data_IF_611446951160
#
_entry.id   IF_611446951160
#
_cell.length_a   1.000
_cell.length_b   1.000
_cell.length_c   1.000
_cell.angle_alpha   90.00
_cell.angle_beta   90.00
_cell.angle_gamma   90.00
#
_symmetry.space_group_name_H-M   'P 1'
#
loop_
_entity.id
_entity.type
_entity.pdbx_description
1 polymer ?
#
# COMPACT_ATOMS: atom_id res chain seq x y z
N UNK A 1 -3.30 -16.26 19.83
CA UNK A 1 -4.33 -15.89 18.74
C UNK A 1 -4.58 -16.20 17.45
N UNK A 2 -5.60 -16.96 16.89
CA UNK A 2 -5.35 -17.86 15.15
C UNK A 2 -4.29 -16.90 14.34
N UNK A 3 -3.76 -17.10 13.80
CA UNK A 3 -3.04 -16.40 12.63
C UNK A 3 -4.51 -15.56 11.80
N UNK A 4 -5.52 -16.40 11.58
CA UNK A 4 -6.66 -15.12 10.92
C UNK A 4 -6.85 -14.42 11.74
N UNK A 5 -6.87 -13.80 13.18
CA UNK A 5 -7.16 -12.87 14.27
C UNK A 5 -5.69 -12.32 13.64
N UNK A 6 -4.42 -12.45 14.20
CA UNK A 6 -3.61 -11.47 13.91
C UNK A 6 -3.50 -10.79 12.79
N UNK A 7 -4.09 -11.33 11.16
CA UNK A 7 -4.38 -10.78 10.22
C UNK A 7 -5.30 -9.87 9.87
N UNK A 8 -6.77 -10.21 10.89
CA UNK A 8 -7.69 -9.25 10.70
C UNK A 8 -6.90 -7.96 11.62
N UNK A 9 -6.37 -8.08 12.45
CA UNK A 9 -5.82 -7.29 13.57
C UNK A 9 -5.23 -6.08 12.90
N UNK A 10 -3.81 -6.79 12.25
CA UNK A 10 -2.93 -6.29 10.88
C UNK A 10 -3.91 -5.30 10.37
N UNK A 11 -4.95 -6.06 9.52
CA UNK A 11 -5.69 -5.42 8.35
C UNK A 11 -6.51 -3.82 9.10
N UNK A 12 -6.75 -4.12 10.38
CA UNK A 12 -7.88 -3.05 10.93
C UNK A 12 -6.44 -2.07 11.40
N UNK A 13 -5.38 -1.95 12.20
CA UNK A 13 -4.71 -1.52 12.48
C UNK A 13 -4.02 -0.48 11.17
N UNK A 14 -3.85 -1.48 9.79
CA UNK A 14 -3.40 -0.97 8.69
C UNK A 14 -4.44 0.09 7.79
N UNK A 15 -5.89 -0.19 8.31
CA UNK A 15 -6.75 0.83 8.13
C UNK A 15 -6.78 1.96 8.60
N UNK A 16 -6.81 2.50 9.88
CA UNK A 16 -6.54 3.02 10.63
C UNK A 16 -5.53 4.29 10.19
N UNK A 17 -4.23 3.30 9.78
CA UNK A 17 -3.42 4.11 9.61
C UNK A 17 -3.41 5.25 8.39
N UNK A 18 -3.75 4.33 7.12
CA UNK A 18 -4.46 4.75 6.19
C UNK A 18 -5.12 6.07 6.29
N UNK A 19 -6.06 5.69 7.04
CA UNK A 19 -7.32 7.53 7.23
C UNK A 19 -6.64 8.46 8.05
N UNK A 20 -5.52 7.68 9.19
CA UNK A 20 -4.99 9.02 9.73
C UNK A 20 -3.85 9.37 8.18
N UNK A 21 -3.04 9.14 7.93
CA UNK A 21 -2.15 9.43 7.07
C UNK A 21 -2.89 10.27 6.00
N UNK A 22 -4.29 10.32 5.45
CA UNK A 22 -4.87 10.11 3.81
C UNK A 22 -5.59 11.81 4.68
N UNK A 23 -5.80 11.77 5.84
CA UNK A 23 -5.88 12.97 6.38
C UNK A 23 -5.12 14.34 6.59
N UNK A 24 -4.01 13.76 6.93
CA UNK A 24 -2.61 14.77 6.95
C UNK A 24 -1.93 15.04 5.41
N UNK A 25 -2.49 14.17 4.06
CA UNK A 25 -2.27 14.05 2.95
C UNK A 25 -3.66 15.06 2.07
N UNK A 26 -4.72 14.84 2.47
CA UNK A 26 -5.34 15.32 1.39
C UNK A 26 -5.87 16.79 1.97
N UNK A 27 -5.69 17.16 2.75
CA UNK A 27 -5.79 18.02 3.33
C UNK A 27 -5.21 19.10 2.83
N UNK A 28 -3.64 19.65 3.11
CA UNK A 28 -2.72 20.14 2.35
C UNK A 28 -3.02 20.28 1.20
N UNK A 29 -3.67 18.84 0.32
CA UNK A 29 -4.00 19.07 -1.07
C UNK A 29 -4.55 19.72 -1.44
N UNK A 30 -5.81 19.67 -0.81
CA UNK A 30 -7.14 20.84 -0.96
C UNK A 30 -6.90 22.02 -1.17
N UNK A 31 -6.26 22.26 -0.25
CA UNK A 31 -6.06 24.09 0.53
C UNK A 31 -5.21 24.08 -1.25
N UNK A 32 -4.41 23.40 -1.13
CA UNK A 32 -3.19 23.81 -2.17
C UNK A 32 -3.87 24.47 -3.89
N UNK A 33 -5.08 23.12 -4.11
CA UNK A 33 -5.96 23.41 -5.05
C UNK A 33 -7.26 24.37 -4.94
N UNK A 34 -7.09 25.61 -3.72
CA UNK A 34 -7.85 26.49 -3.36
C UNK A 34 -7.85 27.52 -4.57
N UNK A 35 -6.66 27.85 -4.71
CA UNK A 35 -6.08 28.87 -6.41
C UNK A 35 -6.38 28.36 -7.35
N UNK A 36 -6.53 27.17 -7.47
CA UNK A 36 -7.23 26.96 -8.62
C UNK A 36 -8.57 26.64 -9.45
N UNK A 37 -9.19 26.27 -8.70
CA UNK A 37 -10.80 26.07 -8.19
C UNK A 37 -11.84 26.79 -7.96
N UNK A 38 -12.74 27.06 -8.47
CA UNK A 38 -13.95 27.82 -8.04
C UNK A 38 -14.54 27.43 -6.60
N UNK A 39 -15.04 27.50 -5.59
CA UNK A 39 -15.64 27.32 -4.31
C UNK A 39 -16.59 26.12 -4.32
N UNK A 40 -17.41 26.14 -5.03
CA UNK A 40 -18.33 25.28 -5.26
C UNK A 40 -17.83 23.46 -5.85
N UNK A 41 -16.67 23.80 -7.28
CA UNK A 41 -16.50 22.79 -7.49
C UNK A 41 -15.33 21.94 -6.35
N UNK A 42 -14.61 22.75 -5.68
CA UNK A 42 -14.17 21.99 -4.54
C UNK A 42 -14.39 22.12 -3.39
N UNK A 43 -15.21 22.37 -3.15
CA UNK A 43 -16.56 21.46 -1.98
C UNK A 43 -16.85 20.04 -2.28
N UNK A 44 -17.16 20.23 -3.76
CA UNK A 44 -18.03 19.09 -4.27
C UNK A 44 -16.78 17.64 -4.42
N UNK A 45 -15.53 18.35 -4.99
CA UNK A 45 -13.88 17.56 -4.66
C UNK A 45 -13.67 16.82 -3.32
N UNK A 46 -14.03 17.85 -2.25
CA UNK A 46 -13.53 17.28 -0.86
C UNK A 46 -14.59 16.43 -0.67
N UNK A 47 -16.12 16.50 -0.81
CA UNK A 47 -16.76 15.82 -0.15
C UNK A 47 -16.69 14.32 -1.00
N UNK A 48 -16.40 14.71 -2.30
CA UNK A 48 -16.23 12.93 -3.00
C UNK A 48 -15.02 12.43 -2.45
N UNK A 49 -13.57 12.97 -1.97
CA UNK A 49 -12.54 12.38 -1.21
C UNK A 49 -13.03 11.62 -0.14
N UNK A 50 -13.65 12.33 0.48
CA UNK A 50 -14.14 12.04 2.04
C UNK A 50 -14.69 10.48 1.94
N UNK A 51 -16.26 10.67 1.31
CA UNK A 51 -16.93 9.54 1.07
C UNK A 51 -16.07 8.69 0.24
N UNK A 52 -14.99 8.59 -0.34
CA UNK A 52 -14.35 7.62 -1.34
C UNK A 52 -13.49 6.91 0.10
N UNK A 53 -12.96 7.88 0.78
CA UNK A 53 -11.87 7.04 1.82
C UNK A 53 -12.79 6.75 3.31
N UNK A 54 -14.00 6.89 3.02
CA UNK A 54 -15.05 6.21 4.36
C UNK A 54 -15.34 5.09 3.72
N UNK A 55 -16.23 4.82 2.27
CA UNK A 55 -15.98 3.75 1.78
C UNK A 55 -15.16 2.52 1.32
N UNK A 56 -13.82 3.47 1.19
CA UNK A 56 -12.55 2.58 1.48
C UNK A 56 -12.39 2.21 2.80
N UNK A 57 -12.36 2.81 4.30
CA UNK A 57 -12.50 2.26 5.18
C UNK A 57 -13.50 1.32 5.82
N UNK A 58 -14.59 1.39 5.44
CA UNK A 58 -15.75 0.94 5.72
C UNK A 58 -15.70 -0.92 4.48
N UNK A 59 -14.88 -1.04 3.37
CA UNK A 59 -14.80 -2.03 2.91
C UNK A 59 -13.52 -2.98 3.40
N UNK A 60 -12.61 -1.90 4.21
CA UNK A 60 -11.70 -2.86 4.72
C UNK A 60 -11.73 -3.55 5.81
N UNK A 61 -12.72 -2.79 6.89
CA UNK A 61 -13.04 -3.21 7.98
C UNK A 61 -13.81 -4.38 7.78
N UNK A 62 -15.14 -4.16 7.06
CA UNK A 62 -15.68 -5.54 6.49
C UNK A 62 -15.86 -6.77 5.71
N UNK A 63 -14.90 -6.68 4.94
CA UNK A 63 -14.15 -7.52 4.33
C UNK A 63 -12.81 -8.17 4.56
N UNK A 64 -12.16 -7.99 5.76
CA UNK A 64 -11.03 -8.49 6.39
C UNK A 64 -11.11 -9.30 6.01
N UNK A 65 -11.99 -10.69 6.61
CA UNK A 65 -11.79 -11.50 6.24
C UNK A 65 -11.70 -12.41 4.93
N UNK A 66 -12.47 -11.69 3.71
CA UNK A 66 -12.45 -12.20 2.72
C UNK A 66 -11.02 -11.50 1.98
N UNK A 67 -10.36 -10.62 2.38
CA UNK A 67 -8.91 -10.05 2.25
C UNK A 67 -7.94 -11.30 2.40
N UNK A 68 -8.34 -11.71 3.84
CA UNK A 68 -7.58 -12.56 4.31
C UNK A 68 -7.47 -14.14 3.19
N UNK A 69 -8.57 -14.06 2.90
CA UNK A 69 -8.84 -15.49 2.10
C UNK A 69 -8.89 -15.26 0.29
N UNK A 70 -8.56 -14.50 -0.13
CA UNK A 70 -8.30 -13.85 -1.31
C UNK A 70 -6.69 -13.64 -1.10
N UNK A 71 -5.85 -13.40 -0.37
CA UNK A 71 -4.45 -13.26 -0.20
C UNK A 71 -3.66 -13.77 0.14
N UNK A 72 -4.54 -15.33 0.65
CA UNK A 72 -4.25 -16.45 1.43
C UNK A 72 -3.41 -15.82 2.51
N UNK A 73 -3.55 -14.87 2.97
CA UNK A 73 -2.54 -14.44 4.16
C UNK A 73 -2.40 -15.60 5.61
N UNK A 74 -3.22 -16.27 6.00
CA UNK A 74 -3.40 -17.47 6.42
C UNK A 74 -2.36 -19.06 6.21
N UNK A 75 -2.37 -18.62 5.52
CA UNK A 75 -1.13 -19.73 4.68
C UNK A 75 -0.07 -20.11 4.72
N UNK A 76 0.95 -21.07 4.70
CA UNK A 76 1.80 -20.88 4.40
C UNK A 76 2.95 -21.08 5.72
N UNK A 77 1.69 -21.09 6.94
CA UNK A 77 2.87 -21.44 8.19
C UNK A 77 2.68 -22.84 9.37
N UNK A 78 3.13 -23.05 9.63
CA UNK A 78 3.34 -24.53 9.96
C UNK A 78 2.51 -25.02 11.29
N UNK A 79 2.39 -23.69 12.00
CA UNK A 79 0.99 -23.76 13.38
C UNK A 79 0.40 -23.15 13.50
N UNK A 80 -1.18 -23.67 13.62
CA UNK A 80 -2.80 -22.77 13.80
C UNK A 80 -2.36 -21.94 14.48
N UNK A 81 -2.22 -21.74 15.78
CA UNK A 81 -1.62 -20.39 16.33
C UNK A 81 -0.84 -19.80 16.68
N UNK A 82 -0.90 -18.52 16.49
CA UNK A 82 0.66 -17.25 17.00
C UNK A 82 0.19 -17.10 18.17
N UNK A 83 1.39 -17.97 19.18
CA UNK A 83 0.98 -17.65 20.24
C UNK A 83 2.65 -16.75 20.11
N UNK A 84 2.39 -15.50 20.70
CA UNK A 84 2.92 -14.33 20.53
C UNK A 84 4.27 -14.67 21.34
N UNK A 85 3.73 -15.04 22.88
CA UNK A 85 5.36 -15.30 24.02
C UNK A 85 6.09 -16.95 23.83
N UNK A 86 6.13 -17.63 22.14
CA UNK A 86 6.81 -18.45 21.58
C UNK A 86 7.05 -18.35 20.27
N UNK A 87 7.14 -16.76 19.38
CA UNK A 87 7.22 -16.90 18.46
C UNK A 87 8.73 -17.19 18.32
N UNK A 88 9.29 -18.09 17.23
CA UNK A 88 10.82 -19.06 17.08
C UNK A 88 10.54 -17.46 16.20
N UNK A 89 12.54 -17.65 16.53
CA UNK A 89 13.03 -15.87 16.01
C UNK A 89 13.07 -16.26 14.01
N UNK A 90 12.78 -17.28 13.70
CA UNK A 90 12.53 -17.32 12.21
C UNK A 90 10.73 -16.95 11.81
N UNK A 91 9.94 -17.16 12.21
CA UNK A 91 8.60 -17.08 12.15
C UNK A 91 8.63 -15.12 12.02
N UNK A 92 9.50 -14.40 13.00
CA UNK A 92 9.47 -13.01 13.34
C UNK A 92 10.64 -12.39 11.86
N UNK A 93 11.52 -13.10 11.73
CA UNK A 93 12.19 -12.56 10.35
C UNK A 93 11.33 -12.74 9.11
N UNK A 94 10.34 -13.77 8.72
CA UNK A 94 9.60 -13.83 7.73
C UNK A 94 8.42 -12.65 7.97
N UNK A 95 7.44 -12.62 9.26
CA UNK A 95 6.98 -11.46 9.33
C UNK A 95 7.47 -9.82 8.63
N UNK A 96 8.51 -10.03 9.21
CA UNK A 96 9.16 -8.49 9.04
C UNK A 96 9.90 -8.18 7.89
N UNK A 97 10.36 -9.44 6.80
CA UNK A 97 10.71 -9.57 5.85
C UNK A 97 9.55 -9.58 4.59
N UNK A 98 8.29 -9.76 4.93
CA UNK A 98 6.99 -9.49 4.08
C UNK A 98 6.86 -8.07 4.70
N UNK A 99 6.62 -7.88 5.26
CA UNK A 99 5.91 -5.84 5.98
C UNK A 99 7.19 -5.38 4.94
N UNK A 100 8.27 -5.22 5.43
CA UNK A 100 9.25 -4.42 4.46
C UNK A 100 8.85 -4.76 2.72
N UNK A 101 9.05 -5.69 2.14
CA UNK A 101 8.78 -5.87 1.42
C UNK A 101 7.31 -5.31 0.35
N UNK A 102 5.99 -5.49 1.49
CA UNK A 102 5.09 -4.91 1.36
C UNK A 102 4.94 -3.92 1.23
N UNK A 103 5.38 -2.97 2.03
CA UNK A 103 5.74 -1.37 2.38
C UNK A 103 6.50 -1.18 0.79
N UNK A 104 7.67 -1.78 0.32
CA UNK A 104 8.23 -0.98 -0.88
C UNK A 104 7.39 -1.11 -1.69
N UNK A 105 6.29 -2.14 -2.01
CA UNK A 105 5.36 -2.05 -3.19
C UNK A 105 4.29 -1.05 -2.97
N UNK A 106 3.64 -1.05 -2.10
CA UNK A 106 2.48 -0.07 -1.74
C UNK A 106 2.80 1.29 -1.50
N UNK A 107 4.27 1.21 -1.31
CA UNK A 107 4.09 3.23 -1.22
C UNK A 107 4.61 4.16 -2.47
N UNK A 108 4.87 2.75 -2.82
CA UNK A 108 5.50 2.92 -4.41
C UNK A 108 4.37 2.93 -5.84
N UNK A 109 3.59 1.94 -5.51
CA UNK A 109 2.56 1.49 -6.47
C UNK A 109 1.87 3.27 -6.86
N UNK A 110 0.86 3.86 -6.10
CA UNK A 110 -0.32 5.01 -6.72
C UNK A 110 0.70 5.45 -8.06
N UNK A 111 1.80 6.44 -7.32
CA UNK A 111 2.58 7.09 -8.15
C UNK A 111 3.55 6.47 -9.27
N UNK A 112 3.53 5.17 -8.99
CA UNK A 112 3.72 4.02 -10.18
C UNK A 112 3.26 4.38 -11.05
N UNK A 113 1.78 3.94 -10.87
CA UNK A 113 0.21 3.65 -11.97
C UNK A 113 -0.03 5.27 -12.41
N UNK A 114 0.60 6.57 -12.02
CA UNK A 114 0.04 7.63 -12.05
C UNK A 114 1.78 7.60 -13.42
N UNK A 115 2.57 7.38 -13.45
CA UNK A 115 3.92 7.46 -14.11
C UNK A 115 3.50 6.91 -15.64
N UNK A 116 2.75 6.10 -14.96
CA UNK A 116 2.38 5.17 -16.71
C UNK A 116 1.06 5.70 -17.21
N UNK A 117 0.19 6.26 -16.06
CA UNK A 117 -0.74 6.95 -16.90
C UNK A 117 -0.65 8.44 -17.61
N UNK A 118 0.50 8.67 -17.24
CA UNK A 118 0.96 10.25 -17.95
C UNK A 118 1.68 9.87 -19.14
N UNK A 119 2.64 8.91 -19.21
CA UNK A 119 3.53 8.52 -20.15
C UNK A 119 2.32 8.30 -21.50
N UNK A 120 1.34 7.25 -20.85
CA UNK A 120 0.30 6.95 -21.49
C UNK A 120 -0.35 8.09 -22.65
N UNK A 121 -0.77 9.04 -21.64
CA UNK A 121 -1.43 10.43 -21.76
C UNK A 121 -0.40 11.38 -22.54
N UNK A 122 0.98 11.44 -22.33
CA UNK A 122 1.99 12.23 -23.59
C UNK A 122 2.09 11.46 -24.60
N UNK A 123 2.21 9.87 -25.16
CA UNK A 123 2.42 9.26 -25.77
C UNK A 123 1.11 9.44 -26.95
N UNK A 124 -0.06 9.76 -26.45
CA UNK A 124 -1.87 9.72 -27.25
C UNK A 124 -1.92 11.11 -27.54
N UNK A 125 -1.38 12.22 -26.72
CA UNK A 125 -1.73 13.39 -27.05
C UNK A 125 -0.95 14.08 -28.48
N UNK A 126 -1.79 14.97 -29.10
CA UNK A 126 -0.91 15.44 -30.19
C UNK A 126 -0.09 16.80 -30.11
N UNK A 127 -0.48 16.99 -28.87
CA UNK A 127 -0.06 18.52 -28.61
C UNK A 127 0.46 18.10 -27.07
N UNK A 128 1.53 18.81 -27.27
CA UNK A 128 2.83 19.11 -25.83
C UNK A 128 2.06 19.32 -25.08
N UNK A 129 1.87 18.51 -23.66
CA UNK A 129 1.14 19.35 -22.66
C UNK A 129 2.37 19.55 -21.53
N UNK A 130 2.44 20.69 -21.28
CA UNK A 130 3.73 21.30 -19.98
C UNK A 130 2.94 21.13 -18.92
N UNK A 131 4.03 20.09 -17.63
CA UNK A 131 3.35 19.72 -16.70
C UNK A 131 3.26 18.24 -16.53
N UNK A 132 3.25 17.25 -17.38
CA UNK A 132 2.69 15.76 -17.53
C UNK A 132 4.10 15.02 -17.45
N UNK A 133 5.66 16.00 -17.89
CA UNK A 133 6.58 15.18 -17.83
C UNK A 133 6.96 14.08 -16.81
N UNK A 134 7.02 12.54 -17.48
CA UNK A 134 7.29 11.39 -16.39
C UNK A 134 9.60 11.71 -15.97
N UNK A 135 9.06 11.77 -14.96
CA UNK A 135 10.41 11.56 -14.24
C UNK A 135 10.84 10.35 -14.80
N UNK A 136 11.69 10.18 -15.44
CA UNK A 136 12.11 8.67 -15.90
C UNK A 136 13.07 8.38 -14.61
N UNK A 137 13.82 9.17 -13.81
CA UNK A 137 14.83 8.33 -12.88
C UNK A 137 13.67 8.25 -11.37
N UNK A 138 12.78 8.98 -11.36
CA UNK A 138 12.04 8.01 -10.38
C UNK A 138 11.01 7.16 -10.75
N UNK A 139 10.72 7.13 -11.81
CA UNK A 139 9.48 5.96 -12.27
C UNK A 139 11.10 4.86 -12.30
N UNK A 140 11.78 4.69 -12.79
CA UNK A 140 13.07 4.04 -12.79
C UNK A 140 13.24 2.86 -11.07
N UNK A 141 13.39 4.42 -10.36
CA UNK A 141 13.28 4.00 -8.79
C UNK A 141 11.90 3.09 -8.42
N UNK A 142 10.71 3.66 -8.77
CA UNK A 142 9.82 3.42 -8.10
C UNK A 142 9.61 1.62 -8.99
N UNK A 143 10.41 1.38 -10.13
CA UNK A 143 9.80 0.34 -10.52
C UNK A 143 10.93 -0.63 -9.79
N UNK A 144 12.04 -0.46 -9.30
CA UNK A 144 12.97 -1.12 -8.84
C UNK A 144 12.43 -1.44 -7.47
N UNK A 145 11.81 -0.77 -6.68
CA UNK A 145 11.23 -0.88 -5.39
C UNK A 145 10.07 -2.28 -5.41
N UNK A 146 9.24 -2.48 -6.72
CA UNK A 146 8.19 -2.73 -6.68
C UNK A 146 9.01 -4.41 -6.77
N UNK A 147 10.09 -4.42 -8.12
CA UNK A 147 10.53 -5.53 -8.76
C UNK A 147 11.18 -6.11 -7.01
N UNK A 148 12.18 -5.71 -6.21
CA UNK A 148 12.43 -5.84 -5.23
C UNK A 148 11.65 -6.00 -4.20
N UNK A 149 10.51 -5.65 -3.75
CA UNK A 149 9.50 -6.00 -3.03
C UNK A 149 9.17 -6.99 -2.87
N UNK A 150 8.68 -7.20 -4.39
CA UNK A 150 8.24 -8.80 -5.06
C UNK A 150 9.51 -9.84 -5.10
N UNK A 151 10.74 -9.53 -5.02
CA UNK A 151 11.60 -10.75 -5.00
C UNK A 151 11.93 -11.29 -3.64
N UNK A 152 11.65 -10.44 -2.47
CA UNK A 152 11.48 -10.36 -1.18
C UNK A 152 11.02 -11.10 -0.45
N UNK A 153 9.53 -10.55 -0.85
CA UNK A 153 8.29 -11.18 -0.90
C UNK A 153 8.33 -12.95 -1.10
N UNK A 154 8.58 -13.20 -2.02
CA UNK A 154 8.73 -14.09 -3.04
C UNK A 154 9.48 -15.32 -2.30
N UNK A 155 10.95 -14.68 -2.25
CA UNK A 155 12.00 -15.36 -1.93
C UNK A 155 12.28 -15.47 0.10
N UNK A 156 11.13 -15.04 0.35
CA UNK A 156 11.15 -14.35 2.31
C UNK A 156 11.47 -15.64 3.11
N UNK A 157 11.71 -17.31 2.76
CA UNK A 157 11.72 -18.45 3.28
C UNK A 157 13.27 -18.33 3.91
N UNK A 158 14.05 -17.88 2.45
CA UNK A 158 15.42 -18.00 2.24
C UNK A 158 15.83 -17.16 2.89
N UNK A 159 15.48 -15.70 3.00
CA UNK A 159 15.94 -14.59 3.62
C UNK A 159 15.77 -14.96 5.45
N UNK A 160 14.33 -15.31 5.58
CA UNK A 160 14.67 -15.61 6.94
C UNK A 160 15.27 -16.54 6.99
N UNK A 161 15.48 -17.82 6.77
CA UNK A 161 16.83 -18.55 7.09
C UNK A 161 18.27 -18.56 6.89
N UNK A 162 18.76 -17.31 6.10
CA UNK A 162 19.84 -16.52 6.14
C UNK A 162 20.16 -15.60 7.38
N UNK A 163 18.98 -15.37 7.84
CA UNK A 163 18.75 -14.23 8.86
C UNK A 163 19.38 -14.75 10.10
N UNK A 164 18.04 -15.94 10.13
CA UNK A 164 18.32 -16.39 11.61
C UNK A 164 19.65 -17.65 11.60
N UNK A 165 20.42 -17.77 10.82
CA UNK A 165 21.35 -18.33 10.84
C UNK A 165 22.52 -17.35 11.35
N UNK A 166 23.00 -16.48 11.71
CA UNK A 166 23.98 -15.40 11.86
C UNK A 166 23.24 -14.83 13.55
#
# INVERSE_FOLDING_TARGET
MTKRDFFRILIKVFTLYSVIISIFTLFPQLLSFNQMLDNISLSLVFVGCVLVLVAFSVFMVKFTDKIIDFLKLDKGFDEESIVLGNLNNQAIFKISIILIGGFMIVDNFPQFLMDILNEFKFKSSYQYMEGHEVDYFWFGVRFLNHLFGYLIISNCKSIAKFLDKN
#
